data_IF_495305101980
#
_entry.id   IF_495305101980
#
_cell.length_a   1.000
_cell.length_b   1.000
_cell.length_c   1.000
_cell.angle_alpha   90.00
_cell.angle_beta   90.00
_cell.angle_gamma   90.00
#
_symmetry.space_group_name_H-M   'P 1'
#
loop_
_entity.id
_entity.type
_entity.pdbx_description
1 polymer ?
#
# COMPACT_ATOMS: atom_id res chain seq x y z
N UNK A 1 20.72 -5.67 -36.70
CA UNK A 1 20.67 -4.14 -36.73
C UNK A 1 20.41 -3.48 -34.95
N UNK A 2 21.26 -3.48 -34.55
CA UNK A 2 21.37 -2.86 -33.19
C UNK A 2 20.95 -2.12 -33.26
N UNK A 3 19.28 -1.77 -32.38
CA UNK A 3 19.26 -0.29 -31.70
C UNK A 3 19.43 0.41 -30.84
N UNK A 4 20.67 1.47 -31.14
CA UNK A 4 21.27 2.64 -29.60
C UNK A 4 20.48 2.53 -28.68
N UNK A 5 20.60 2.08 -27.45
CA UNK A 5 20.34 2.40 -26.22
C UNK A 5 20.08 4.01 -26.10
N UNK A 6 19.14 4.33 -25.68
CA UNK A 6 19.11 5.94 -25.62
C UNK A 6 18.91 6.24 -24.58
N UNK A 7 19.61 7.08 -23.61
CA UNK A 7 19.97 7.66 -22.06
C UNK A 7 18.66 7.46 -21.72
N UNK A 8 17.43 8.02 -22.76
CA UNK A 8 15.77 8.17 -22.04
C UNK A 8 15.07 6.49 -22.10
N UNK A 9 15.95 5.40 -23.18
CA UNK A 9 15.74 3.86 -22.38
C UNK A 9 16.69 3.25 -21.01
N UNK A 10 17.67 4.10 -20.68
CA UNK A 10 18.51 3.41 -19.66
C UNK A 10 17.45 4.38 -18.48
N UNK A 11 17.03 5.49 -18.60
CA UNK A 11 16.05 5.91 -17.38
C UNK A 11 15.00 5.05 -17.56
N UNK A 12 14.23 4.60 -18.38
CA UNK A 12 13.37 3.56 -18.35
C UNK A 12 13.92 2.06 -17.53
N UNK A 13 14.70 1.72 -17.44
CA UNK A 13 15.90 0.98 -16.84
C UNK A 13 15.68 1.02 -15.49
N UNK A 14 15.62 2.69 -14.58
CA UNK A 14 16.04 3.05 -13.79
C UNK A 14 14.83 2.09 -12.76
N UNK A 15 15.10 1.86 -11.77
CA UNK A 15 14.41 1.37 -10.37
C UNK A 15 12.80 2.63 -10.08
N UNK A 16 11.91 1.86 -9.79
CA UNK A 16 10.82 2.77 -9.50
C UNK A 16 11.29 4.07 -8.90
N UNK A 17 10.33 5.08 -9.53
CA UNK A 17 11.33 6.49 -8.99
C UNK A 17 11.05 6.67 -7.41
N UNK A 18 12.11 7.26 -7.08
CA UNK A 18 12.29 6.92 -5.30
C UNK A 18 11.71 8.15 -4.87
N UNK A 19 10.87 7.87 -3.74
CA UNK A 19 10.49 8.83 -3.01
C UNK A 19 12.07 9.85 -2.53
N UNK A 20 12.78 9.27 -2.11
CA UNK A 20 14.06 10.62 -1.44
C UNK A 20 14.40 10.94 -3.03
N UNK A 21 14.36 11.02 -3.73
CA UNK A 21 15.00 11.36 -5.00
C UNK A 21 14.63 13.17 -5.51
N UNK A 22 15.04 13.89 -4.29
CA UNK A 22 14.95 15.37 -4.28
C UNK A 22 15.30 16.28 -5.78
N UNK A 23 15.89 15.57 -6.73
CA UNK A 23 15.39 16.30 -7.82
C UNK A 23 14.00 15.77 -8.67
N UNK A 24 13.11 14.87 -8.13
CA UNK A 24 11.54 14.83 -8.68
C UNK A 24 10.75 16.03 -8.05
N UNK A 25 9.95 15.86 -8.70
CA UNK A 25 8.49 16.60 -8.04
C UNK A 25 8.20 16.64 -6.57
N UNK A 26 7.55 17.54 -6.03
CA UNK A 26 6.74 16.62 -4.85
C UNK A 26 5.80 15.69 -5.70
N UNK A 27 4.54 15.88 -6.22
CA UNK A 27 4.11 15.15 -6.81
C UNK A 27 4.17 14.00 -7.10
N UNK A 28 5.47 13.56 -8.05
CA UNK A 28 6.40 12.37 -8.42
C UNK A 28 6.72 11.48 -6.79
N UNK A 29 7.41 12.21 -5.86
CA UNK A 29 7.80 11.88 -4.86
C UNK A 29 6.32 11.21 -4.10
N UNK A 30 5.45 11.49 -3.75
CA UNK A 30 3.91 11.21 -2.95
C UNK A 30 3.39 10.21 -4.04
N UNK A 31 3.88 10.31 -5.44
CA UNK A 31 3.34 9.02 -6.38
C UNK A 31 4.50 8.01 -6.01
N UNK A 32 5.42 8.15 -6.01
CA UNK A 32 6.07 7.28 -5.16
C UNK A 32 5.81 5.90 -4.32
N UNK A 33 5.27 6.92 -2.84
CA UNK A 33 4.78 6.48 -1.68
C UNK A 33 4.05 5.81 -2.13
N UNK A 34 2.97 6.19 -2.66
CA UNK A 34 1.80 5.34 -3.02
C UNK A 34 1.61 4.15 -4.00
N UNK A 35 2.49 4.45 -4.57
CA UNK A 35 3.26 2.93 -5.11
C UNK A 35 3.49 1.96 -4.49
N UNK A 36 4.66 1.93 -3.23
CA UNK A 36 4.82 1.44 -2.38
C UNK A 36 3.59 0.88 -1.64
N UNK A 37 2.89 1.69 -0.76
CA UNK A 37 1.77 1.28 -0.24
C UNK A 37 0.58 0.88 -1.33
N UNK A 38 0.50 0.45 -2.59
CA UNK A 38 -0.47 -0.08 -3.18
C UNK A 38 0.06 -1.60 -3.61
N UNK A 39 1.58 -1.51 -3.09
CA UNK A 39 1.90 -3.24 -3.53
C UNK A 39 1.48 -4.68 -3.00
N UNK A 40 0.14 -4.81 -2.84
CA UNK A 40 -1.08 -6.13 -2.25
C UNK A 40 -0.84 -6.70 -2.82
N UNK A 41 -0.20 -8.46 -2.72
CA UNK A 41 -1.08 -9.57 -3.35
C UNK A 41 -1.51 -9.96 -1.99
N UNK A 42 -3.06 -10.78 -2.54
CA UNK A 42 -3.74 -11.86 -1.63
C UNK A 42 -3.57 -13.12 -1.99
N UNK A 43 -3.23 -13.84 -1.09
CA UNK A 43 -3.27 -15.28 -1.03
C UNK A 43 -4.70 -15.96 -1.03
N UNK A 44 -4.91 -16.54 -1.82
CA UNK A 44 -5.89 -17.22 -1.74
C UNK A 44 -6.42 -18.37 -0.69
N UNK A 45 -4.84 -19.24 -0.21
CA UNK A 45 -4.46 -19.71 0.37
C UNK A 45 -4.81 -19.41 2.07
N UNK A 46 -4.79 -18.60 2.25
CA UNK A 46 -4.56 -17.53 3.57
C UNK A 46 -6.10 -17.09 3.65
N UNK A 47 -6.64 -17.14 4.66
CA UNK A 47 -8.08 -17.18 5.28
C UNK A 47 -8.02 -15.78 5.24
N UNK A 48 -9.61 -14.76 4.94
CA UNK A 48 -9.32 -13.28 5.56
C UNK A 48 -9.17 -12.97 6.81
N UNK A 49 -9.95 -13.69 7.61
CA UNK A 49 -9.30 -13.25 9.15
C UNK A 49 -8.21 -12.84 9.26
N UNK A 50 -7.33 -13.68 9.06
CA UNK A 50 -5.90 -12.98 9.39
C UNK A 50 -5.21 -12.17 8.63
N UNK A 51 -5.69 -11.68 7.60
CA UNK A 51 -5.53 -10.43 6.69
C UNK A 51 -6.43 -9.24 7.48
N UNK A 52 -7.71 -9.28 8.23
CA UNK A 52 -8.17 -8.41 9.21
C UNK A 52 -7.02 -7.80 10.47
N UNK A 53 -6.65 -9.48 10.64
CA UNK A 53 -6.03 -9.45 12.09
C UNK A 53 -4.71 -8.09 11.76
N UNK A 54 -4.25 -8.51 10.58
CA UNK A 54 -2.50 -8.26 10.09
C UNK A 54 -3.20 -6.48 9.53
N UNK A 55 -4.63 -6.03 9.54
CA UNK A 55 -5.09 -4.68 9.29
C UNK A 55 -4.68 -4.32 10.42
N UNK A 56 -5.16 -4.71 11.64
CA UNK A 56 -5.25 -3.82 12.88
C UNK A 56 -3.87 -3.14 13.15
N UNK A 57 -2.59 -4.10 13.38
CA UNK A 57 -1.85 -3.98 13.34
C UNK A 57 -1.11 -2.68 12.39
N UNK A 58 -1.23 -3.08 11.45
CA UNK A 58 -0.94 -2.31 10.12
C UNK A 58 -1.55 -0.73 10.91
N UNK A 59 -2.92 -0.29 11.43
CA UNK A 59 -2.85 0.68 11.47
C UNK A 59 -2.42 1.44 12.97
N UNK A 60 -2.35 0.35 13.71
CA UNK A 60 -1.31 0.92 14.73
C UNK A 60 -0.26 1.06 14.74
N UNK A 61 0.46 0.64 13.88
CA UNK A 61 1.61 0.93 13.23
C UNK A 61 1.80 2.31 12.69
N UNK A 62 1.00 2.70 11.67
CA UNK A 62 0.47 4.07 10.86
C UNK A 62 0.72 4.95 11.63
N UNK A 63 -0.14 4.91 12.92
CA UNK A 63 -0.49 5.73 14.03
C UNK A 63 0.88 5.71 14.70
N UNK A 64 1.60 4.81 14.96
CA UNK A 64 2.65 5.27 15.68
C UNK A 64 4.25 6.19 14.88
N UNK A 65 4.07 5.91 13.88
CA UNK A 65 4.38 6.67 12.61
C UNK A 65 3.94 7.91 12.67
N UNK A 66 2.72 8.03 12.73
CA UNK A 66 2.34 9.22 12.81
C UNK A 66 2.71 10.28 13.92
N UNK A 67 2.73 9.67 14.88
CA UNK A 67 3.47 10.44 16.37
C UNK A 67 4.71 10.67 16.39
N UNK A 68 5.00 9.91 15.60
CA UNK A 68 6.86 10.22 15.80
C UNK A 68 7.23 11.32 15.01
N UNK A 69 6.38 11.76 14.10
CA UNK A 69 6.68 12.49 13.04
C UNK A 69 7.17 11.83 11.69
N UNK A 70 6.75 10.63 11.59
CA UNK A 70 7.47 9.58 10.48
C UNK A 70 6.30 9.74 9.49
N UNK A 71 6.47 10.99 8.46
CA UNK A 71 5.15 11.22 7.57
C UNK A 71 4.77 10.08 6.48
N UNK A 72 6.08 10.15 6.07
CA UNK A 72 6.32 9.22 4.99
C UNK A 72 5.88 7.46 4.80
N UNK A 73 6.16 6.97 5.96
CA UNK A 73 5.88 5.72 6.40
C UNK A 73 4.65 5.66 6.94
N UNK A 74 3.38 6.63 7.65
CA UNK A 74 2.62 6.46 8.03
C UNK A 74 1.58 6.54 6.53
N UNK A 75 1.60 7.44 5.37
CA UNK A 75 1.60 7.81 4.69
C UNK A 75 1.32 5.94 3.68
N UNK A 76 2.73 5.53 3.63
CA UNK A 76 2.33 4.64 3.49
C UNK A 76 1.66 3.32 4.16
N UNK A 77 1.76 2.84 5.02
CA UNK A 77 0.89 2.19 5.68
C UNK A 77 -0.50 2.28 6.00
N UNK A 78 -0.86 3.47 6.21
CA UNK A 78 -2.21 4.22 5.63
C UNK A 78 -3.04 3.66 3.95
N UNK A 79 -2.14 4.49 3.29
CA UNK A 79 -2.37 3.45 1.73
C UNK A 79 -1.99 2.05 1.41
N UNK A 80 -1.61 1.37 2.28
CA UNK A 80 -1.25 -0.33 2.23
C UNK A 80 -2.68 -0.76 2.35
N UNK A 81 -3.19 0.14 4.12
CA UNK A 81 -4.52 -0.47 4.45
C UNK A 81 -5.42 -0.41 4.26
N UNK A 82 -5.59 0.73 3.20
CA UNK A 82 -6.84 1.32 2.25
C UNK A 82 -6.95 0.40 0.98
N UNK A 83 -5.70 0.53 0.53
CA UNK A 83 -5.40 -0.36 -0.64
C UNK A 83 -6.12 -2.39 -0.36
N UNK A 84 -5.38 -2.40 0.95
CA UNK A 84 -5.98 -3.76 1.39
C UNK A 84 -7.62 -4.29 1.54
N UNK A 85 -7.77 -3.22 2.36
CA UNK A 85 -8.89 -3.26 2.44
C UNK A 85 -10.19 -3.40 1.51
N UNK A 86 -10.36 -1.63 0.58
CA UNK A 86 -11.12 -1.36 0.17
C UNK A 86 -10.46 -2.06 -1.68
N UNK A 87 -9.66 -2.90 -1.55
CA UNK A 87 -9.30 -3.03 -3.56
C UNK A 87 -8.98 -4.66 -3.44
N UNK A 88 -8.50 -4.88 -2.43
CA UNK A 88 -7.80 -6.17 -3.07
C UNK A 88 -8.32 -7.37 -1.74
N UNK A 89 -8.81 -7.53 -0.66
CA UNK A 89 -8.90 -8.32 0.19
C UNK A 89 -10.49 -8.40 -0.23
N UNK A 90 -11.21 -7.78 -0.80
CA UNK A 90 -13.02 -7.86 -1.16
C UNK A 90 -12.91 -8.99 -2.29
N UNK A 91 -11.92 -8.86 -3.03
CA UNK A 91 -12.17 -10.52 -4.14
C UNK A 91 -11.43 -11.34 -3.63
N UNK A 92 -11.53 -11.43 -2.64
CA UNK A 92 -10.84 -13.12 -2.06
C UNK A 92 -11.79 -14.13 -1.87
N UNK A 93 -11.56 -15.16 -2.28
CA UNK A 93 -12.98 -15.70 -2.98
C UNK A 93 -13.95 -16.31 -1.67
N UNK A 94 -13.16 -16.59 -0.09
CA UNK A 94 -13.82 -16.47 1.50
C UNK A 94 -14.26 -15.21 1.48
N UNK A 95 -13.84 -13.76 1.19
CA UNK A 95 -14.30 -12.72 1.60
C UNK A 95 -16.08 -12.41 2.21
N UNK A 96 -16.80 -12.92 1.33
CA UNK A 96 -18.07 -12.38 2.13
C UNK A 96 -18.65 -13.82 2.90
N UNK A 97 -18.10 -14.82 2.98
CA UNK A 97 -18.52 -15.68 4.16
C UNK A 97 -17.97 -15.27 5.39
N UNK A 98 -16.69 -14.43 5.27
CA UNK A 98 -15.67 -13.99 6.04
C UNK A 98 -15.96 -13.01 7.43
N UNK A 99 -16.66 -13.44 8.69
CA UNK A 99 -17.51 -12.86 9.76
C UNK A 99 -16.62 -12.69 10.49
N UNK A 100 -16.37 -11.31 11.32
CA UNK A 100 -15.37 -11.39 12.01
C UNK A 100 -15.33 -9.70 12.87
N UNK A 101 -15.25 -9.38 14.13
CA UNK A 101 -15.85 -8.28 14.57
C UNK A 101 -15.08 -7.08 13.76
N UNK A 102 -13.61 -7.22 13.33
CA UNK A 102 -12.36 -6.23 13.22
C UNK A 102 -12.88 -5.77 11.83
N UNK A 103 -13.69 -6.69 11.19
CA UNK A 103 -14.30 -6.01 9.77
C UNK A 103 -15.31 -4.65 10.00
N UNK A 104 -16.37 -5.08 11.20
CA UNK A 104 -17.31 -3.86 11.58
C UNK A 104 -16.46 -2.58 11.64
N UNK A 105 -14.72 -2.79 12.45
CA UNK A 105 -14.41 -1.52 13.04
C UNK A 105 -13.66 -0.53 11.96
N UNK A 106 -13.11 -1.60 10.76
CA UNK A 106 -12.11 -1.38 9.68
C UNK A 106 -13.37 -0.56 9.23
N UNK A 107 -14.36 -1.22 8.74
CA UNK A 107 -15.16 -0.58 7.73
C UNK A 107 -15.39 1.13 8.07
N UNK A 108 -15.92 1.01 9.75
CA UNK A 108 -16.02 2.14 10.41
C UNK A 108 -15.31 3.46 9.56
N UNK A 109 -14.02 3.09 9.95
CA UNK A 109 -13.30 3.99 9.80
C UNK A 109 -12.61 3.90 8.51
N UNK A 110 -12.79 3.52 7.58
CA UNK A 110 -12.57 3.96 6.12
C UNK A 110 -13.44 4.30 5.89
N UNK A 111 -14.68 5.17 6.67
CA UNK A 111 -15.75 6.13 6.38
C UNK A 111 -15.56 7.26 6.80
N UNK A 112 -14.86 7.43 7.81
CA UNK A 112 -14.10 8.85 8.72
C UNK A 112 -13.47 9.09 7.71
#
# INVERSE_FOLDING_TARGET
MEQPFTVNSLKKLAAMPDHTDVSLSPEERVRALSKLGSNITINEDITPRRYFRSGVEMERMASVYLQEGNLENAFVLYNKFITLFVEKLPSHRDYQQCAVPEKQDIMKKLKE
#
